data_IF_710962685508
#
_entry.id   IF_710962685508
#
_cell.length_a   1.000
_cell.length_b   1.000
_cell.length_c   1.000
_cell.angle_alpha   90.00
_cell.angle_beta   90.00
_cell.angle_gamma   90.00
#
_symmetry.space_group_name_H-M   'P 1'
#
loop_
_entity.id
_entity.type
_entity.pdbx_description
1 polymer ?
#
# COMPACT_ATOMS: atom_id res chain seq x y z
N UNK A 1 3.11 52.12 -54.13
CA UNK A 1 1.53 51.74 -53.91
C UNK A 1 2.41 50.31 -53.44
N UNK A 2 2.27 49.86 -51.80
CA UNK A 2 3.11 48.88 -51.59
C UNK A 2 2.36 48.67 -50.88
N UNK A 3 1.89 46.86 -51.38
CA UNK A 3 0.78 46.30 -50.79
C UNK A 3 1.74 45.73 -48.98
N UNK A 4 1.11 45.96 -48.09
CA UNK A 4 2.13 45.23 -46.95
C UNK A 4 1.17 44.25 -46.40
N UNK A 5 1.85 43.15 -46.69
CA UNK A 5 0.57 41.42 -46.77
C UNK A 5 1.10 41.29 -44.97
N UNK A 6 0.21 41.49 -44.08
CA UNK A 6 0.02 41.49 -42.53
C UNK A 6 -0.08 39.82 -42.45
N UNK A 7 0.76 39.39 -42.30
CA UNK A 7 0.59 37.79 -41.83
C UNK A 7 1.00 37.53 -41.10
N UNK A 8 -0.58 37.07 -40.51
CA UNK A 8 -1.56 37.03 -39.04
C UNK A 8 -0.45 35.42 -38.47
N UNK A 9 0.40 35.24 -37.54
CA UNK A 9 0.62 34.53 -37.62
C UNK A 9 -0.07 33.69 -36.27
N UNK A 10 -1.38 32.61 -36.50
CA UNK A 10 -1.83 31.73 -36.11
C UNK A 10 -0.84 30.75 -34.76
N UNK A 11 -0.84 31.48 -33.18
CA UNK A 11 -0.04 30.89 -32.45
C UNK A 11 -1.29 29.86 -32.16
N UNK A 12 -1.10 28.51 -32.28
CA UNK A 12 -1.60 27.33 -32.18
C UNK A 12 -0.99 27.18 -30.85
N UNK A 13 -1.35 27.38 -29.71
CA UNK A 13 -0.52 27.44 -28.61
C UNK A 13 -1.47 25.74 -28.57
N UNK A 14 -0.38 24.71 -28.71
CA UNK A 14 -0.36 23.39 -28.02
C UNK A 14 -0.18 23.68 -26.15
N UNK A 15 -1.33 23.19 -25.57
CA UNK A 15 -1.23 23.25 -24.21
C UNK A 15 -0.52 21.58 -24.07
N UNK A 16 1.29 21.78 -23.92
CA UNK A 16 1.86 20.99 -23.41
C UNK A 16 1.31 20.44 -22.21
N UNK A 17 0.62 19.41 -21.97
CA UNK A 17 0.10 18.66 -20.27
C UNK A 17 1.69 18.03 -20.34
N UNK A 18 1.97 19.25 -19.51
CA UNK A 18 3.71 17.81 -18.86
C UNK A 18 2.95 17.31 -17.89
N UNK A 19 3.75 15.85 -18.33
CA UNK A 19 3.26 14.78 -16.99
C UNK A 19 3.95 14.94 -15.62
N UNK A 20 2.87 14.56 -14.83
CA UNK A 20 3.62 14.68 -13.51
C UNK A 20 3.99 13.88 -13.03
N UNK A 21 5.36 14.19 -12.28
CA UNK A 21 6.55 13.55 -12.34
C UNK A 21 5.70 13.22 -10.53
N UNK A 22 5.51 11.90 -9.83
CA UNK A 22 5.51 11.74 -8.52
C UNK A 22 6.93 11.94 -7.86
N UNK A 23 6.94 12.40 -6.44
CA UNK A 23 7.83 12.69 -5.73
C UNK A 23 8.27 11.24 -5.33
N UNK A 24 9.94 10.68 -5.37
CA UNK A 24 10.32 9.18 -5.02
C UNK A 24 10.20 9.56 -3.03
N UNK A 25 9.36 8.13 -3.15
CA UNK A 25 9.75 8.18 -1.41
C UNK A 25 8.39 7.04 -0.92
N UNK A 26 8.19 7.21 0.32
CA UNK A 26 7.30 6.18 0.88
C UNK A 26 5.57 7.18 0.88
N UNK A 27 4.49 6.39 0.54
CA UNK A 27 3.15 6.98 0.05
C UNK A 27 2.35 5.87 0.78
N UNK A 28 1.58 6.30 2.17
CA UNK A 28 0.91 5.90 2.47
C UNK A 28 -0.99 5.54 2.17
N UNK A 29 -1.44 4.64 2.18
CA UNK A 29 -3.28 4.16 1.50
C UNK A 29 -3.42 5.91 2.64
N UNK A 30 -5.36 5.74 2.07
CA UNK A 30 -5.83 6.55 2.62
C UNK A 30 -6.06 6.52 3.96
N UNK A 31 -6.52 5.06 4.70
CA UNK A 31 -6.59 4.72 5.95
C UNK A 31 -5.12 4.59 6.51
N UNK A 32 -4.13 4.73 6.21
CA UNK A 32 -2.91 4.79 6.68
C UNK A 32 -2.15 3.61 7.35
N UNK A 33 -2.93 2.37 6.91
CA UNK A 33 -2.44 1.16 7.06
C UNK A 33 -1.62 0.84 6.28
N UNK A 34 -1.52 0.78 4.92
CA UNK A 34 -0.67 0.42 3.84
C UNK A 34 0.37 1.47 3.77
N UNK A 35 1.39 1.11 3.48
CA UNK A 35 2.57 2.31 3.04
C UNK A 35 3.47 1.20 1.70
N UNK A 36 3.84 2.26 0.71
CA UNK A 36 4.72 1.82 -0.16
C UNK A 36 6.05 2.38 -0.64
N UNK A 37 6.85 1.94 -1.62
CA UNK A 37 7.93 2.90 -1.35
C UNK A 37 7.74 3.32 -3.56
N UNK A 38 7.78 4.81 -3.49
CA UNK A 38 7.44 5.17 -4.90
C UNK A 38 9.36 5.34 -5.51
N UNK A 39 9.57 4.88 -6.35
CA UNK A 39 10.83 5.27 -6.55
C UNK A 39 10.41 5.88 -8.75
N UNK A 40 10.88 6.88 -9.12
CA UNK A 40 10.54 7.28 -10.77
C UNK A 40 11.62 7.26 -10.98
N UNK A 41 11.50 7.09 -12.76
CA UNK A 41 12.99 6.88 -13.10
C UNK A 41 12.32 7.69 -14.56
N UNK A 42 12.17 9.49 -14.26
CA UNK A 42 11.91 10.42 -15.23
C UNK A 42 12.22 9.91 -16.82
N UNK A 43 13.26 9.83 -17.16
CA UNK A 43 13.71 9.73 -18.45
C UNK A 43 12.97 8.23 -19.18
N UNK A 44 13.46 7.44 -18.11
CA UNK A 44 12.82 5.88 -18.71
C UNK A 44 11.43 5.95 -18.71
N UNK A 45 10.31 7.29 -18.29
CA UNK A 45 9.19 6.92 -17.94
C UNK A 45 8.57 5.55 -17.26
N UNK A 46 9.63 5.00 -16.20
CA UNK A 46 9.11 3.87 -15.45
C UNK A 46 8.57 4.34 -14.20
N UNK A 47 7.77 3.65 -13.26
CA UNK A 47 7.37 4.32 -11.99
C UNK A 47 7.13 2.86 -11.59
N UNK A 48 7.82 2.65 -10.18
CA UNK A 48 8.43 1.14 -9.79
C UNK A 48 7.64 1.65 -8.06
N UNK A 49 6.80 0.65 -8.10
CA UNK A 49 6.28 0.31 -6.54
C UNK A 49 7.35 -0.82 -6.25
N UNK A 50 7.48 -0.59 -5.19
CA UNK A 50 8.17 -1.04 -3.91
C UNK A 50 6.90 -1.61 -2.59
N UNK A 51 6.85 -2.64 -2.54
CA UNK A 51 5.90 -3.45 -1.77
C UNK A 51 6.85 -4.39 -0.81
N UNK A 52 6.20 -4.75 0.39
CA UNK A 52 6.47 -5.94 1.26
C UNK A 52 6.69 -7.04 0.53
N UNK A 53 6.10 -7.82 -0.32
CA UNK A 53 6.45 -8.89 -1.28
C UNK A 53 6.98 -8.67 -2.56
N UNK A 54 6.94 -7.50 -2.92
CA UNK A 54 6.81 -7.38 -4.70
C UNK A 54 7.50 -6.05 -4.68
N UNK A 55 8.38 -6.03 -6.32
CA UNK A 55 8.35 -4.75 -6.43
C UNK A 55 7.71 -5.06 -7.74
N UNK A 56 7.08 -3.99 -8.71
CA UNK A 56 6.27 -3.97 -9.84
C UNK A 56 6.64 -2.22 -10.71
N UNK A 57 7.26 -2.82 -11.73
CA UNK A 57 7.67 -1.70 -12.75
C UNK A 57 6.48 -1.45 -13.64
N UNK A 58 6.00 -0.08 -13.70
CA UNK A 58 4.45 0.04 -14.32
C UNK A 58 5.52 1.38 -15.30
N UNK A 59 4.56 1.03 -16.80
CA UNK A 59 4.91 1.48 -17.88
C UNK A 59 3.84 2.59 -17.92
N UNK A 60 4.53 3.93 -18.54
CA UNK A 60 4.10 4.57 -18.75
C UNK A 60 3.11 5.03 -20.04
N UNK A 61 1.56 5.15 -20.07
CA UNK A 61 0.34 4.66 -21.19
C UNK A 61 0.01 6.42 -21.52
N UNK A 62 -0.27 6.79 -20.76
CA UNK A 62 -0.61 8.06 -21.79
C UNK A 62 -1.38 9.30 -20.66
N UNK A 63 -1.46 10.66 -20.73
CA UNK A 63 -1.22 11.66 -19.66
C UNK A 63 -0.38 10.87 -18.35
N UNK A 64 -0.99 10.68 -17.21
CA UNK A 64 -0.48 10.58 -15.94
C UNK A 64 -0.54 9.17 -15.49
N UNK A 65 -1.07 8.18 -16.21
CA UNK A 65 -1.18 6.86 -16.06
C UNK A 65 -0.22 6.28 -16.45
N UNK A 66 -0.05 5.12 -15.87
CA UNK A 66 0.92 4.08 -15.72
C UNK A 66 0.64 2.75 -15.32
N UNK A 67 1.03 1.32 -16.35
CA UNK A 67 0.44 0.14 -16.44
C UNK A 67 1.71 -0.74 -15.54
N UNK A 68 0.77 -1.72 -15.24
CA UNK A 68 1.52 -3.36 -15.05
C UNK A 68 0.42 -4.41 -14.98
N UNK A 69 1.33 -5.19 -15.82
CA UNK A 69 0.90 -6.49 -15.81
C UNK A 69 1.10 -7.72 -14.93
N UNK A 70 0.48 -8.56 -14.07
CA UNK A 70 1.45 -9.47 -13.20
C UNK A 70 1.79 -10.63 -13.61
N UNK A 71 2.80 -11.05 -13.84
CA UNK A 71 3.42 -11.76 -14.76
C UNK A 71 2.89 -13.54 -13.77
N UNK A 72 2.86 -13.51 -12.83
CA UNK A 72 2.21 -14.68 -12.06
C UNK A 72 0.41 -14.97 -12.50
N UNK A 73 -0.33 -14.03 -12.64
CA UNK A 73 -1.48 -14.29 -13.03
C UNK A 73 -2.26 -13.33 -14.34
N UNK A 74 -1.32 -12.33 -14.95
CA UNK A 74 -2.10 -11.80 -15.91
C UNK A 74 -3.22 -10.82 -15.69
N UNK A 75 -2.78 -10.06 -14.18
CA UNK A 75 -4.15 -9.54 -13.84
C UNK A 75 -3.40 -7.94 -14.42
N UNK A 76 -3.76 -6.92 -14.77
CA UNK A 76 -3.68 -5.73 -15.09
C UNK A 76 -3.77 -4.71 -13.62
N UNK A 77 -3.16 -3.67 -13.28
CA UNK A 77 -3.50 -2.74 -12.91
C UNK A 77 -3.06 -1.41 -13.25
N UNK A 78 -3.46 -0.34 -12.51
CA UNK A 78 -3.08 0.87 -13.15
C UNK A 78 -2.92 1.48 -12.45
N UNK A 79 -2.14 2.47 -12.44
CA UNK A 79 -1.99 3.95 -11.68
C UNK A 79 -2.02 5.32 -12.34
N UNK A 80 -2.87 6.05 -11.79
CA UNK A 80 -2.94 8.03 -12.33
C UNK A 80 -2.43 8.30 -11.08
N UNK A 81 -0.96 9.25 -11.61
CA UNK A 81 -0.49 10.31 -10.67
C UNK A 81 -1.36 10.94 -10.75
N UNK A 82 -1.91 12.12 -9.50
CA UNK A 82 -2.74 12.91 -9.36
C UNK A 82 -2.33 14.35 -9.18
N UNK A 83 -0.78 14.19 -8.32
CA UNK A 83 -0.10 15.51 -7.95
C UNK A 83 0.90 14.59 -7.59
N UNK A 84 1.63 15.96 -7.61
CA UNK A 84 3.46 15.01 -7.20
C UNK A 84 3.26 14.77 -5.64
N UNK A 85 2.43 14.52 -4.73
CA UNK A 85 2.22 13.71 -3.85
C UNK A 85 1.11 12.90 -3.69
N UNK A 86 0.26 12.46 -4.90
CA UNK A 86 -0.91 12.06 -4.86
C UNK A 86 -0.91 10.94 -6.09
N UNK A 87 -1.13 9.77 -5.99
CA UNK A 87 -1.99 9.05 -6.93
C UNK A 87 -2.37 7.84 -6.57
N UNK A 88 -3.55 7.39 -7.45
CA UNK A 88 -4.64 6.56 -7.47
C UNK A 88 -4.25 5.25 -7.82
N UNK A 89 -4.60 4.28 -7.26
CA UNK A 89 -4.37 2.83 -8.05
C UNK A 89 -5.67 2.25 -8.56
N UNK A 90 -5.75 0.99 -9.25
CA UNK A 90 -7.10 0.58 -9.35
C UNK A 90 -6.66 -0.48 -10.73
N UNK A 91 -8.03 -1.48 -11.05
CA UNK A 91 -7.98 -1.72 -11.91
C UNK A 91 -8.98 -1.60 -13.51
N UNK A 92 -8.22 -1.72 -14.52
CA UNK A 92 -8.99 -0.80 -15.77
C UNK A 92 -10.41 -1.51 -15.92
N UNK A 93 -11.50 -0.14 -16.16
CA UNK A 93 -12.71 -0.01 -16.04
C UNK A 93 -13.08 0.03 -14.73
N UNK A 94 -11.99 -0.07 -13.65
CA UNK A 94 -13.02 0.12 -12.32
C UNK A 94 -12.45 1.38 -11.55
N UNK A 95 -12.24 2.92 -12.13
CA UNK A 95 -11.48 3.83 -12.09
C UNK A 95 -12.34 4.87 -10.71
N UNK A 96 -13.54 4.40 -10.67
CA UNK A 96 -14.12 4.93 -9.72
C UNK A 96 -14.25 4.01 -8.07
N UNK A 97 -13.59 3.08 -8.02
CA UNK A 97 -13.49 2.42 -6.69
C UNK A 97 -11.63 2.04 -6.89
N UNK A 98 -11.23 3.20 -7.08
CA UNK A 98 -9.86 3.50 -7.30
C UNK A 98 -9.30 3.71 -5.48
N UNK A 99 -7.94 3.02 -5.43
CA UNK A 99 -7.24 3.21 -4.02
C UNK A 99 -6.59 4.63 -4.08
N UNK A 100 -6.56 5.14 -2.86
CA UNK A 100 -5.31 6.73 -3.05
C UNK A 100 -4.51 6.50 -2.05
N UNK A 101 -3.42 7.33 -2.53
CA UNK A 101 -2.17 7.02 -2.30
C UNK A 101 -1.79 8.76 -1.45
N UNK A 102 -1.17 8.91 -0.57
CA UNK A 102 -0.32 10.21 -0.02
C UNK A 102 0.68 10.21 0.35
N UNK A 103 1.69 10.63 -0.29
CA UNK A 103 3.15 11.58 0.36
C UNK A 103 3.33 11.61 1.31
N UNK A 104 4.32 10.51 2.07
CA UNK A 104 4.71 10.70 3.49
C UNK A 104 5.78 10.65 3.89
N UNK A 105 6.93 10.73 2.55
CA UNK A 105 8.35 10.86 3.07
C UNK A 105 8.33 10.13 3.64
N UNK A 106 9.23 10.30 5.53
CA UNK A 106 9.48 9.54 6.14
C UNK A 106 8.29 9.51 7.42
N UNK A 107 7.00 9.83 7.13
CA UNK A 107 6.80 9.84 8.31
C UNK A 107 5.96 8.26 8.76
N UNK A 108 5.79 7.48 7.71
CA UNK A 108 5.55 6.30 8.07
C UNK A 108 6.64 4.80 7.32
N UNK A 109 6.46 3.87 8.06
CA UNK A 109 7.70 2.78 7.94
C UNK A 109 6.84 1.63 7.07
N UNK A 110 6.94 1.33 5.86
CA UNK A 110 6.89 -0.01 5.26
C UNK A 110 7.26 -1.14 6.15
N UNK A 111 6.40 -2.18 5.70
CA UNK A 111 7.06 -3.34 6.09
C UNK A 111 7.71 -3.91 5.04
N UNK A 112 8.65 -4.46 5.81
CA UNK A 112 9.97 -5.08 5.12
C UNK A 112 9.89 -6.29 4.57
N UNK A 113 10.94 -6.84 3.24
CA UNK A 113 10.41 -7.56 2.82
C UNK A 113 10.79 -9.27 4.01
N UNK A 114 11.52 -8.99 4.86
CA UNK A 114 11.67 -9.89 6.12
C UNK A 114 10.85 -9.99 7.09
N UNK A 115 9.89 -8.98 7.37
CA UNK A 115 8.34 -9.23 8.07
C UNK A 115 7.71 -9.77 7.63
N UNK A 116 7.06 -9.28 6.36
CA UNK A 116 6.64 -9.76 5.22
C UNK A 116 6.38 -11.72 5.22
N UNK A 117 7.75 -11.84 4.89
CA UNK A 117 7.91 -13.65 5.13
C UNK A 117 8.05 -14.06 6.92
N UNK A 118 8.30 -13.23 7.57
CA UNK A 118 8.29 -13.97 9.05
C UNK A 118 6.88 -14.50 9.67
N UNK A 119 6.28 -12.72 9.16
CA UNK A 119 4.95 -12.96 10.02
C UNK A 119 3.82 -13.51 8.82
N UNK A 120 3.91 -13.87 7.73
CA UNK A 120 2.62 -14.89 6.91
C UNK A 120 2.99 -15.88 7.39
N UNK A 121 4.22 -16.44 7.74
CA UNK A 121 4.31 -17.75 8.45
C UNK A 121 3.41 -17.85 9.66
N UNK A 122 4.02 -16.63 10.35
CA UNK A 122 2.98 -16.57 11.83
C UNK A 122 1.70 -16.62 11.70
N UNK A 123 0.91 -15.98 10.43
CA UNK A 123 -0.30 -15.73 10.53
C UNK A 123 -1.12 -17.33 9.73
N UNK A 124 -0.05 -17.97 9.07
CA UNK A 124 -0.37 -19.72 8.33
C UNK A 124 -0.53 -20.50 9.56
N UNK A 125 0.33 -20.23 10.44
CA UNK A 125 0.48 -21.16 11.73
C UNK A 125 -0.86 -20.88 12.32
N UNK A 126 -1.34 -19.73 12.76
CA UNK A 126 -2.26 -19.17 14.03
C UNK A 126 -3.82 -19.78 12.65
N UNK A 127 -3.98 -19.92 11.46
CA UNK A 127 -4.88 -20.57 10.84
C UNK A 127 -5.07 -21.54 10.67
N UNK A 128 -4.12 -22.55 10.83
CA UNK A 128 -3.66 -24.14 11.30
C UNK A 128 -4.08 -24.13 12.95
N UNK A 129 -4.22 -23.43 13.47
CA UNK A 129 -4.61 -23.53 14.95
C UNK A 129 -6.10 -23.45 15.21
N UNK A 130 -6.63 -22.36 14.44
CA UNK A 130 -8.26 -22.30 14.31
C UNK A 130 -8.80 -23.92 13.89
N UNK A 131 -8.42 -24.48 12.89
CA UNK A 131 -8.75 -25.57 12.58
C UNK A 131 -8.52 -26.47 13.50
N UNK A 132 -7.21 -27.11 14.26
CA UNK A 132 -6.81 -27.65 15.05
C UNK A 132 -7.42 -27.47 16.35
N UNK A 133 -7.98 -26.57 17.17
CA UNK A 133 -8.13 -25.67 18.32
C UNK A 133 -9.49 -25.07 18.03
N UNK A 134 -10.40 -25.88 17.95
CA UNK A 134 -11.99 -25.35 17.42
C UNK A 134 -12.23 -24.44 18.16
N UNK A 135 -12.40 -24.28 19.63
CA UNK A 135 -12.86 -23.76 20.99
C UNK A 135 -12.38 -22.68 20.87
N UNK A 136 -11.29 -22.64 20.39
CA UNK A 136 -10.36 -20.77 20.47
C UNK A 136 -10.10 -20.00 19.22
N UNK A 137 -11.03 -21.02 18.33
CA UNK A 137 -10.76 -20.63 16.76
C UNK A 137 -10.98 -19.00 16.87
N UNK A 138 -11.80 -18.36 17.39
CA UNK A 138 -12.03 -16.92 17.21
C UNK A 138 -10.85 -16.35 17.61
N UNK A 139 -10.29 -16.55 19.02
CA UNK A 139 -9.02 -15.80 19.29
C UNK A 139 -7.33 -16.58 18.25
N UNK A 140 -7.83 -17.63 17.55
CA UNK A 140 -6.82 -17.81 16.63
C UNK A 140 -7.14 -17.45 15.38
N UNK A 141 -8.29 -16.73 15.08
CA UNK A 141 -8.38 -15.94 14.12
C UNK A 141 -7.92 -14.22 14.03
N UNK A 142 -7.93 -13.75 15.27
CA UNK A 142 -7.53 -12.44 15.78
C UNK A 142 -5.69 -12.17 15.64
N UNK A 143 -5.30 -13.02 16.36
CA UNK A 143 -3.52 -13.35 16.50
C UNK A 143 -3.28 -13.77 14.38
N UNK A 144 -4.14 -14.61 13.96
CA UNK A 144 -3.71 -15.02 12.45
C UNK A 144 -3.56 -13.73 11.78
N UNK A 145 -4.85 -12.71 12.00
CA UNK A 145 -4.92 -11.13 11.42
C UNK A 145 -4.21 -10.26 11.79
N UNK A 146 -3.76 -10.13 12.95
CA UNK A 146 -2.47 -9.60 14.17
C UNK A 146 -1.38 -9.71 12.92
N UNK A 147 -0.69 -11.07 12.86
CA UNK A 147 0.56 -11.63 12.24
C UNK A 147 0.57 -10.54 11.03
N UNK A 148 -0.55 -10.75 10.12
CA UNK A 148 -0.89 -10.66 8.34
C UNK A 148 -0.80 -9.22 8.44
N UNK A 149 -1.32 -7.94 9.52
CA UNK A 149 -1.17 -6.81 9.61
C UNK A 149 0.01 -6.49 9.56
N UNK A 150 0.41 -7.47 10.74
CA UNK A 150 2.45 -6.91 11.00
C UNK A 150 3.07 -7.26 9.41
N UNK A 151 2.78 -8.14 8.60
CA UNK A 151 3.80 -8.81 7.77
C UNK A 151 3.25 -7.93 6.39
N UNK A 152 1.94 -6.75 6.10
CA UNK A 152 1.83 -6.04 5.15
C UNK A 152 1.68 -4.81 5.25
N UNK A 153 1.30 -4.40 6.83
CA UNK A 153 0.89 -2.71 7.06
C UNK A 153 2.55 -2.29 7.52
N UNK A 154 2.17 -0.49 7.47
CA UNK A 154 3.46 0.26 8.02
C UNK A 154 3.17 0.17 9.50
N UNK A 155 4.41 0.40 10.02
CA UNK A 155 4.70 0.18 11.70
C UNK A 155 3.63 0.42 12.13
N UNK A 156 3.28 2.02 12.21
CA UNK A 156 2.47 2.67 12.54
C UNK A 156 0.92 2.43 11.80
N UNK A 157 0.61 1.69 11.83
CA UNK A 157 -0.93 1.23 10.77
C UNK A 157 -0.84 -0.23 11.48
N UNK A 158 0.50 -0.97 11.27
CA UNK A 158 0.05 -2.11 12.69
C UNK A 158 -0.20 -1.62 14.07
N UNK A 159 0.60 -0.54 14.57
CA UNK A 159 -0.01 0.04 15.69
C UNK A 159 -0.98 0.05 16.04
N UNK A 160 -1.74 0.82 15.08
CA UNK A 160 -2.94 1.22 15.11
C UNK A 160 -4.07 0.19 14.89
N UNK A 161 -3.69 -0.96 14.06
CA UNK A 161 -4.25 -1.75 14.03
C UNK A 161 -4.68 -2.68 15.14
N UNK A 162 -3.48 -3.13 16.26
CA UNK A 162 -3.33 -3.92 17.34
C UNK A 162 -4.16 -3.10 18.43
N UNK A 163 -4.10 -2.12 18.92
CA UNK A 163 -5.22 -1.08 19.83
C UNK A 163 -6.46 -1.17 19.30
N UNK A 164 -7.26 -1.68 17.99
CA UNK A 164 -8.30 -2.09 18.24
C UNK A 164 -8.79 -3.37 18.18
N UNK A 165 -7.36 -4.11 18.20
CA UNK A 165 -8.07 -5.58 18.45
C UNK A 165 -7.58 -6.33 19.40
N UNK A 166 -6.66 -5.74 20.42
CA UNK A 166 -6.19 -6.29 21.51
C UNK A 166 -7.48 -6.08 22.57
N UNK A 167 -8.31 -5.13 22.90
CA UNK A 167 -9.10 -5.22 23.71
C UNK A 167 -10.55 -6.24 23.35
N UNK A 168 -10.65 -6.46 21.97
CA UNK A 168 -11.13 -7.98 21.67
C UNK A 168 -10.42 -9.22 22.04
N UNK A 169 -9.16 -9.75 22.17
CA UNK A 169 -8.31 -10.67 22.82
C UNK A 169 -9.01 -10.97 23.89
N UNK A 170 -8.74 -9.64 24.81
CA UNK A 170 -8.92 -9.51 26.40
C UNK A 170 -9.66 -9.84 26.87
N UNK A 171 -11.31 -9.78 25.83
CA UNK A 171 -12.11 -10.43 26.14
C UNK A 171 -12.49 -11.71 25.98
N UNK A 172 -11.51 -12.43 25.30
CA UNK A 172 -11.74 -13.55 25.22
C UNK A 172 -11.05 -14.84 25.97
N UNK A 173 -10.01 -13.91 26.32
CA UNK A 173 -9.05 -14.33 27.42
C UNK A 173 -9.89 -14.49 28.92
N UNK A 174 -9.59 -15.88 29.71
CA UNK A 174 -9.61 -16.22 31.05
C UNK A 174 -8.31 -15.42 31.65
N UNK A 175 -6.98 -15.52 31.03
CA UNK A 175 -6.14 -14.86 31.73
C UNK A 175 -5.29 -13.50 30.95
N UNK A 176 -5.76 -12.54 31.40
CA UNK A 176 -5.87 -10.89 30.70
C UNK A 176 -4.24 -10.43 31.09
N UNK A 177 -3.49 -11.25 31.65
CA UNK A 177 -2.27 -10.64 31.63
C UNK A 177 -1.14 -11.22 30.99
N UNK A 178 -1.56 -12.38 30.37
CA UNK A 178 -0.73 -13.27 29.15
C UNK A 178 -0.88 -12.86 27.60
N UNK A 179 -0.37 -12.52 26.53
CA UNK A 179 -0.57 -12.22 25.22
C UNK A 179 -0.54 -13.92 24.57
N UNK A 180 -1.74 -14.85 24.04
CA UNK A 180 -1.82 -15.99 23.87
C UNK A 180 -1.03 -15.89 22.30
N UNK A 181 -0.40 -14.98 21.81
CA UNK A 181 0.64 -15.05 20.34
C UNK A 181 1.36 -13.54 20.19
N UNK A 182 2.29 -14.58 21.51
CA UNK A 182 3.41 -13.27 21.49
C UNK A 182 4.65 -13.12 20.33
N UNK A 183 4.00 -14.01 19.27
CA UNK A 183 5.00 -14.00 18.22
C UNK A 183 3.83 -13.19 17.03
N UNK A 184 2.64 -12.67 16.94
CA UNK A 184 2.37 -11.35 16.30
C UNK A 184 2.12 -10.51 16.83
N UNK A 185 1.69 -10.54 18.41
CA UNK A 185 1.74 -9.13 19.15
C UNK A 185 2.45 -9.17 20.57
N UNK A 186 3.67 -8.58 20.34
CA UNK A 186 4.37 -8.82 21.89
C UNK A 186 3.86 -8.16 22.82
N UNK A 187 4.70 -9.10 24.20
CA UNK A 187 3.82 -8.98 25.09
C UNK A 187 3.70 -8.03 25.77
N UNK A 188 4.85 -6.94 25.39
CA UNK A 188 4.94 -5.14 25.38
C UNK A 188 3.34 -4.63 25.02
N UNK A 189 3.18 -4.60 23.89
CA UNK A 189 2.66 -4.36 22.65
C UNK A 189 1.00 -4.70 23.21
N UNK A 190 0.77 -5.68 23.83
CA UNK A 190 -0.63 -6.39 24.58
C UNK A 190 -0.90 -6.07 25.63
N UNK A 191 0.51 -5.67 26.75
CA UNK A 191 0.09 -5.39 28.20
C UNK A 191 -0.14 -3.40 27.50
N UNK A 192 -0.06 -2.83 26.70
CA UNK A 192 -0.68 -1.51 26.41
C UNK A 192 -2.00 -1.03 26.42
N UNK A 193 -2.32 -2.21 25.58
CA UNK A 193 -3.56 -1.77 25.78
C UNK A 193 -4.90 -2.74 25.50
#
# INVERSE_FOLDING_TARGET
>A
MKLLFLLLACISTTVLHAQIAPEPGVYSSEDGYYSITIAYKKDEKVLTIVEPNKTSNYTFVSGNEYRFVNPTNGIEYLIEVLSTEKFAAYKPGNKANRSLFYFTGNASTPATKKEFIDYSKIAEKYKEKMKTDPKDAQLWSLCAAAANARSSFSKEGFEEYVAKIVPSIKAILEKKDKCPCTDAIDQSTFDKY
#
